data_IF_749076860992
#
_entry.id   IF_749076860992
#
_cell.length_a   1.000
_cell.length_b   1.000
_cell.length_c   1.000
_cell.angle_alpha   90.00
_cell.angle_beta   90.00
_cell.angle_gamma   90.00
#
_symmetry.space_group_name_H-M   'P 1'
#
loop_
_entity.id
_entity.type
_entity.pdbx_description
1 polymer ?
#
# COMPACT_ATOMS: atom_id res chain seq x y z
N UNK A 1 28.09 17.31 -15.31
CA UNK A 1 28.35 16.44 -17.18
C UNK A 1 27.17 16.95 -18.01
N UNK A 2 27.52 16.97 -19.14
CA UNK A 2 26.05 17.34 -20.10
C UNK A 2 26.11 15.81 -20.18
N UNK A 3 24.57 15.68 -20.10
CA UNK A 3 24.11 14.22 -20.76
C UNK A 3 23.38 14.00 -21.94
N UNK A 4 24.55 13.24 -22.29
CA UNK A 4 24.42 12.27 -23.46
C UNK A 4 23.19 11.65 -23.73
N UNK A 5 22.42 12.31 -25.06
CA UNK A 5 21.22 11.60 -25.30
C UNK A 5 20.87 10.60 -25.14
N UNK A 6 19.29 10.25 -25.12
CA UNK A 6 19.24 8.65 -25.36
C UNK A 6 19.36 7.83 -26.44
N UNK A 7 20.64 6.91 -26.95
CA UNK A 7 20.51 6.77 -28.29
C UNK A 7 19.63 5.67 -28.54
N UNK A 8 19.30 5.06 -30.21
CA UNK A 8 18.26 4.32 -30.38
C UNK A 8 18.54 3.06 -29.51
N UNK A 9 19.61 2.30 -29.49
CA UNK A 9 20.75 1.23 -28.90
C UNK A 9 19.44 1.74 -27.24
N UNK A 10 19.51 1.96 -26.91
CA UNK A 10 19.44 2.26 -25.44
C UNK A 10 17.59 1.90 -25.09
N UNK A 11 16.40 3.03 -26.70
CA UNK A 11 15.28 3.03 -26.81
C UNK A 11 14.62 1.38 -26.91
N UNK A 12 15.80 0.55 -27.71
CA UNK A 12 15.32 -0.76 -28.16
C UNK A 12 15.39 -1.80 -27.09
N UNK A 13 16.88 -1.18 -26.24
CA UNK A 13 17.02 -2.26 -25.35
C UNK A 13 15.74 -2.40 -24.01
N UNK A 14 15.24 -0.72 -23.83
CA UNK A 14 13.91 -0.78 -22.85
C UNK A 14 14.83 -0.47 -21.70
N UNK A 15 14.26 -0.28 -20.83
CA UNK A 15 14.58 -0.11 -19.32
C UNK A 15 13.72 -0.97 -18.21
N UNK A 16 14.05 -0.66 -16.71
CA UNK A 16 13.30 -1.38 -15.49
C UNK A 16 11.96 -0.89 -15.57
N UNK A 17 11.85 0.44 -15.66
CA UNK A 17 10.93 1.52 -15.97
C UNK A 17 11.06 2.68 -16.82
N UNK A 18 9.48 3.32 -16.60
CA UNK A 18 9.62 4.28 -17.58
C UNK A 18 9.53 5.76 -16.67
N UNK A 19 9.93 7.22 -17.76
CA UNK A 19 10.56 7.26 -18.73
C UNK A 19 11.97 6.83 -18.73
N UNK A 20 12.89 6.78 -20.14
CA UNK A 20 13.80 6.09 -20.16
C UNK A 20 15.31 6.56 -19.61
N UNK A 21 15.03 7.81 -19.49
CA UNK A 21 16.06 8.55 -18.56
C UNK A 21 15.81 9.18 -17.39
N UNK A 22 14.74 8.85 -17.10
CA UNK A 22 14.35 9.23 -15.51
C UNK A 22 13.18 8.30 -14.59
N UNK A 23 13.53 7.10 -14.71
CA UNK A 23 12.53 5.96 -14.61
C UNK A 23 12.18 6.08 -13.31
N UNK A 24 10.80 5.37 -13.49
CA UNK A 24 10.01 6.42 -11.64
C UNK A 24 10.13 5.34 -10.87
N UNK A 25 10.52 3.85 -11.17
CA UNK A 25 10.63 2.83 -10.33
C UNK A 25 11.95 2.56 -10.15
N UNK A 26 12.80 2.31 -9.32
CA UNK A 26 14.04 2.25 -9.04
C UNK A 26 14.37 0.69 -8.84
N UNK A 27 15.68 0.29 -8.78
CA UNK A 27 15.56 -0.74 -8.87
C UNK A 27 15.79 -1.33 -7.74
N UNK A 28 14.97 -3.14 -7.09
CA UNK A 28 15.71 -3.51 -5.61
C UNK A 28 17.40 -4.20 -5.43
N UNK A 29 17.34 -4.59 -4.01
CA UNK A 29 16.32 -4.17 -3.08
C UNK A 29 15.67 -2.86 -2.25
N UNK A 30 14.57 -2.54 -1.82
CA UNK A 30 14.07 -1.52 -0.53
C UNK A 30 14.44 -1.75 0.84
N UNK A 31 14.89 -0.70 1.30
CA UNK A 31 14.36 -0.84 2.84
C UNK A 31 13.44 -0.13 3.01
N UNK A 32 13.17 -0.35 4.50
CA UNK A 32 11.74 0.74 4.96
C UNK A 32 12.46 0.45 6.63
N UNK A 33 12.47 1.61 6.77
CA UNK A 33 12.58 2.01 8.43
C UNK A 33 12.03 3.04 8.80
N UNK A 34 12.10 2.95 10.79
CA UNK A 34 11.27 4.23 11.03
C UNK A 34 9.85 4.27 10.69
N UNK A 35 9.01 2.87 10.99
CA UNK A 35 7.46 3.12 9.99
C UNK A 35 6.49 2.57 11.29
N UNK A 36 5.83 3.80 11.14
CA UNK A 36 4.66 3.90 12.44
C UNK A 36 3.70 3.02 11.77
N UNK A 37 3.05 1.88 12.01
CA UNK A 37 1.53 1.14 12.30
C UNK A 37 0.28 1.37 13.25
N UNK A 38 -0.78 2.09 12.86
CA UNK A 38 -1.99 1.95 13.10
C UNK A 38 -2.89 0.47 12.52
N UNK A 39 -3.35 -0.31 13.46
CA UNK A 39 -3.73 -1.00 13.29
C UNK A 39 -5.45 -1.28 13.31
N UNK A 40 -6.34 -1.05 12.63
CA UNK A 40 -7.55 -1.27 13.22
C UNK A 40 -7.66 -2.39 12.58
N UNK A 41 -9.02 -3.28 13.42
CA UNK A 41 -9.70 -4.81 13.11
C UNK A 41 -11.08 -4.85 13.29
N UNK A 42 -12.06 -5.26 12.32
CA UNK A 42 -13.77 -5.12 13.21
C UNK A 42 -13.89 -6.54 12.02
N UNK A 43 -14.74 -6.87 12.42
CA UNK A 43 -15.51 -8.19 12.00
C UNK A 43 -16.68 -7.65 10.80
N UNK A 44 -16.61 -8.76 9.58
CA UNK A 44 -17.83 -8.63 8.74
C UNK A 44 -18.38 -9.71 7.78
N UNK A 45 -19.78 -9.87 7.01
CA UNK A 45 -20.11 -10.79 6.74
C UNK A 45 -19.46 -11.64 6.35
N UNK A 46 -19.20 -12.99 6.13
CA UNK A 46 -18.01 -14.12 5.44
C UNK A 46 -18.16 -13.87 3.97
N UNK A 47 -19.43 -13.40 3.38
CA UNK A 47 -19.94 -13.61 1.77
C UNK A 47 -19.37 -12.16 1.72
N UNK A 48 -19.33 -11.26 2.32
CA UNK A 48 -18.42 -9.53 1.88
C UNK A 48 -17.29 -10.15 1.14
N UNK A 49 -16.54 -10.72 2.41
CA UNK A 49 -14.94 -11.47 2.49
C UNK A 49 -14.97 -12.09 1.26
N UNK A 50 -15.70 -12.95 0.62
CA UNK A 50 -15.68 -14.39 -0.35
C UNK A 50 -15.91 -13.58 -1.47
N UNK A 51 -16.73 -12.64 -1.50
CA UNK A 51 -16.93 -11.68 -2.76
C UNK A 51 -15.45 -10.78 -3.42
N UNK A 52 -14.61 -10.53 -2.55
CA UNK A 52 -13.59 -10.01 -2.65
C UNK A 52 -12.09 -10.63 -3.29
N UNK A 53 -12.53 -11.88 -3.15
CA UNK A 53 -11.43 -13.18 -3.32
C UNK A 53 -11.44 -13.28 -4.66
N UNK A 54 -10.24 -13.55 -5.65
CA UNK A 54 -10.40 -13.82 -6.94
C UNK A 54 -10.47 -15.08 -6.50
N UNK A 55 -10.38 -16.10 -7.26
CA UNK A 55 -10.51 -17.52 -7.44
C UNK A 55 -8.97 -17.64 -7.83
N UNK A 56 -8.18 -18.62 -7.05
CA UNK A 56 -8.75 -19.97 -6.39
C UNK A 56 -9.02 -19.71 -4.98
N UNK A 57 -8.98 -18.33 -4.34
CA UNK A 57 -8.50 -17.61 -2.97
C UNK A 57 -10.14 -17.99 -2.08
N UNK A 58 -9.74 -19.17 -0.94
CA UNK A 58 -11.31 -18.92 -0.03
C UNK A 58 -10.92 -17.97 1.67
N UNK A 59 -12.24 -17.46 1.95
CA UNK A 59 -11.88 -16.77 3.09
C UNK A 59 -11.43 -17.71 4.25
N UNK A 60 -10.53 -17.81 4.93
CA UNK A 60 -10.05 -17.82 6.60
C UNK A 60 -10.83 -17.32 7.48
N UNK A 61 -11.32 -16.23 7.27
CA UNK A 61 -11.93 -16.36 8.20
C UNK A 61 -12.88 -15.12 8.03
N UNK A 62 -13.84 -13.98 9.18
CA UNK A 62 -14.47 -12.33 8.70
C UNK A 62 -13.78 -11.55 9.29
N UNK A 63 -13.04 -11.40 9.26
CA UNK A 63 -11.69 -10.38 10.34
C UNK A 63 -11.25 -9.59 9.13
N UNK A 64 -11.87 -8.41 9.13
CA UNK A 64 -11.00 -7.02 8.18
C UNK A 64 -10.48 -6.14 9.16
N UNK A 65 -9.14 -6.49 8.41
CA UNK A 65 -7.54 -5.19 9.24
C UNK A 65 -7.33 -4.36 7.91
N UNK A 66 -7.24 -3.07 8.67
CA UNK A 66 -7.03 -1.76 8.25
C UNK A 66 -5.52 -1.97 8.71
N UNK A 67 -4.41 -1.03 8.26
CA UNK A 67 -3.05 -0.89 8.62
C UNK A 67 -3.00 0.28 7.77
N UNK A 68 -2.91 1.22 8.66
CA UNK A 68 -2.85 2.65 8.23
C UNK A 68 -0.70 2.98 8.52
N UNK A 69 -0.06 3.33 8.02
CA UNK A 69 1.21 3.40 7.38
C UNK A 69 2.05 4.66 7.76
N UNK A 70 2.68 5.31 8.62
CA UNK A 70 4.16 6.42 8.26
C UNK A 70 4.80 5.97 8.34
N UNK A 71 5.41 6.06 6.80
CA UNK A 71 6.73 5.51 6.50
C UNK A 71 8.08 6.47 6.32
N UNK A 72 8.74 6.88 7.41
CA UNK A 72 9.15 7.72 7.73
C UNK A 72 10.80 7.41 6.97
N UNK A 73 11.41 6.47 7.13
CA UNK A 73 12.41 6.47 5.97
C UNK A 73 12.42 5.27 5.52
N UNK A 74 11.97 5.18 3.89
CA UNK A 74 12.14 4.61 2.91
C UNK A 74 13.13 4.89 1.79
N UNK A 75 13.84 3.78 1.15
CA UNK A 75 14.99 3.99 0.26
C UNK A 75 14.20 4.90 -1.56
N UNK A 76 14.78 5.79 -1.79
CA UNK A 76 14.33 6.07 -3.05
C UNK A 76 13.05 6.96 -3.11
N UNK A 77 12.23 6.69 -2.07
CA UNK A 77 10.71 6.83 -2.39
C UNK A 77 10.61 8.37 -1.35
N UNK A 78 11.04 8.04 -0.61
CA UNK A 78 11.34 9.21 0.23
C UNK A 78 9.92 8.99 1.54
N UNK A 79 10.00 9.61 2.45
CA UNK A 79 8.75 9.79 3.27
C UNK A 79 7.27 9.88 2.85
N UNK A 80 6.50 8.76 3.10
CA UNK A 80 5.33 8.61 2.56
C UNK A 80 4.33 7.86 3.34
N UNK A 81 3.11 8.11 3.44
CA UNK A 81 1.87 7.17 3.91
C UNK A 81 1.01 6.81 3.43
N UNK A 82 0.70 4.98 3.93
CA UNK A 82 -0.22 4.28 3.07
C UNK A 82 -1.34 3.66 3.91
N UNK A 83 -2.27 3.17 3.44
CA UNK A 83 -3.34 2.49 4.26
C UNK A 83 -3.31 1.38 3.25
N UNK A 84 -3.08 -0.06 3.76
CA UNK A 84 -3.98 -1.20 3.43
C UNK A 84 -5.51 -1.89 4.28
N UNK A 85 -6.23 -2.03 2.93
CA UNK A 85 -7.67 -2.85 3.73
C UNK A 85 -7.36 -4.59 3.43
N UNK A 86 -6.98 -4.90 4.45
CA UNK A 86 -6.80 -6.91 3.64
C UNK A 86 -7.94 -7.81 4.90
N UNK A 87 -7.80 -8.94 3.93
CA UNK A 87 -8.93 -10.05 4.63
C UNK A 87 -7.84 -11.34 4.57
N UNK A 88 -8.57 -12.14 5.55
CA UNK A 88 -7.88 -13.33 5.85
C UNK A 88 -7.62 -14.59 4.77
N UNK A 89 -7.12 -14.65 3.67
CA UNK A 89 -7.13 -15.63 2.20
C UNK A 89 -6.31 -16.88 2.65
N UNK A 90 -7.19 -18.65 1.61
CA UNK A 90 -5.81 -18.86 1.71
C UNK A 90 -6.35 -19.77 -0.05
N UNK A 91 -4.89 -20.83 -0.21
CA UNK A 91 -5.23 -21.04 -1.66
C UNK A 91 -5.73 -22.76 -1.15
N UNK A 92 -6.30 -23.62 -2.13
CA UNK A 92 -6.86 -24.89 -2.10
C UNK A 92 -5.45 -25.43 -1.62
N UNK A 93 -5.33 -26.05 -0.85
CA UNK A 93 -3.92 -27.09 -0.27
C UNK A 93 -3.11 -26.39 0.93
N UNK A 94 -3.76 -25.04 1.36
CA UNK A 94 -3.18 -24.99 2.92
C UNK A 94 -2.27 -23.91 2.83
N UNK A 95 -1.88 -23.52 1.64
CA UNK A 95 -0.62 -21.79 1.89
C UNK A 95 -1.82 -20.92 2.10
N UNK A 96 -2.38 -20.11 3.84
CA UNK A 96 -3.14 -19.10 4.39
C UNK A 96 -1.98 -17.92 4.36
N UNK A 97 -2.73 -16.92 4.04
CA UNK A 97 -2.21 -15.24 4.31
C UNK A 97 -3.51 -14.22 4.33
N UNK A 98 -2.80 -13.22 4.12
CA UNK A 98 -3.76 -11.83 3.61
C UNK A 98 -3.61 -11.53 1.84
N UNK A 99 -4.89 -11.61 1.65
CA UNK A 99 -5.49 -10.72 0.30
C UNK A 99 -5.69 -9.16 1.05
N UNK A 100 -5.00 -8.20 -0.08
CA UNK A 100 -5.13 -6.87 0.36
C UNK A 100 -6.22 -6.19 -0.91
N UNK A 101 -7.62 -6.19 -0.76
CA UNK A 101 -8.36 -5.88 -1.83
C UNK A 101 -8.07 -4.71 -2.36
N UNK A 102 -7.86 -3.15 -1.54
CA UNK A 102 -7.67 -2.39 -1.48
C UNK A 102 -6.73 -1.37 -0.95
N UNK A 103 -5.64 -1.36 -1.53
CA UNK A 103 -4.66 -0.06 -0.75
C UNK A 103 -4.54 1.50 -1.27
N UNK A 104 -4.10 2.31 -0.66
CA UNK A 104 -4.08 3.44 -0.51
C UNK A 104 -2.92 4.71 -0.33
N UNK A 105 -2.58 5.55 -1.20
CA UNK A 105 -0.94 6.29 -0.86
C UNK A 105 -1.13 7.29 -1.04
N UNK A 106 -0.29 8.19 -0.34
CA UNK A 106 0.44 9.72 -0.31
C UNK A 106 1.15 9.99 -1.16
N UNK A 107 1.76 8.86 -2.05
CA UNK A 107 2.87 8.57 -3.01
C UNK A 107 2.76 8.44 -4.50
N UNK A 108 2.18 9.08 -5.62
CA UNK A 108 2.56 8.02 -6.65
C UNK A 108 3.41 7.57 -7.38
N UNK A 109 4.84 7.28 -7.01
CA UNK A 109 6.16 6.23 -7.40
C UNK A 109 5.49 5.17 -6.28
N UNK A 110 5.08 5.65 -5.23
CA UNK A 110 4.54 4.65 -4.27
C UNK A 110 3.44 3.88 -4.78
N UNK A 111 2.88 4.51 -5.60
CA UNK A 111 1.11 3.68 -6.21
C UNK A 111 2.13 3.03 -8.07
N UNK A 112 2.78 3.88 -8.50
CA UNK A 112 3.56 2.83 -9.76
C UNK A 112 4.19 1.86 -9.59
N UNK A 113 5.07 2.25 -8.32
CA UNK A 113 6.07 0.70 -7.83
C UNK A 113 4.85 -0.15 -7.56
N UNK A 114 4.20 -0.63 -6.61
CA UNK A 114 3.20 -1.70 -6.05
C UNK A 114 2.46 -2.28 -7.04
N UNK A 115 1.50 -1.15 -7.96
CA UNK A 115 1.31 -1.57 -9.16
C UNK A 115 1.78 -2.50 -10.17
N UNK A 116 2.94 -1.77 -10.83
CA UNK A 116 3.74 -2.35 -11.97
C UNK A 116 4.64 -3.60 -11.41
N UNK A 117 5.16 -3.42 -10.07
CA UNK A 117 6.12 -4.92 -9.45
C UNK A 117 5.00 -5.74 -9.26
N UNK A 118 4.80 -5.48 -8.34
CA UNK A 118 3.74 -6.54 -7.39
C UNK A 118 2.22 -6.54 -7.63
N UNK A 119 1.96 -5.86 -8.49
CA UNK A 119 0.16 -6.14 -8.85
C UNK A 119 -0.39 -5.71 -7.44
N UNK A 120 -0.27 -4.69 -6.70
CA UNK A 120 -1.08 -4.73 -5.48
C UNK A 120 -1.81 -3.36 -5.98
N UNK A 121 -3.25 -3.36 -5.81
CA UNK A 121 -4.32 -2.41 -6.17
C UNK A 121 -4.30 -1.04 -5.19
N UNK A 122 -3.27 -0.33 -5.57
CA UNK A 122 -2.73 0.78 -5.34
C UNK A 122 -3.51 1.72 -5.87
N UNK A 123 -4.19 2.72 -4.89
CA UNK A 123 -4.99 4.31 -5.24
C UNK A 123 -3.95 5.47 -4.56
N UNK A 124 -4.61 6.49 -5.39
CA UNK A 124 -3.87 7.66 -4.54
C UNK A 124 -4.90 8.75 -3.93
N UNK A 125 -4.32 8.55 -2.76
CA UNK A 125 -4.95 9.14 -1.18
C UNK A 125 -4.56 9.60 -0.36
N UNK A 126 -4.90 10.24 0.88
CA UNK A 126 -4.37 11.09 1.86
C UNK A 126 -4.51 10.49 3.20
N UNK A 127 -3.68 8.88 3.31
CA UNK A 127 -3.67 8.63 4.79
C UNK A 127 -2.75 8.85 5.55
N UNK A 128 -3.58 8.92 6.80
CA UNK A 128 -2.69 9.60 7.98
C UNK A 128 -2.86 8.91 9.92
N UNK A 129 -1.64 9.22 10.17
CA UNK A 129 -2.02 8.87 11.71
C UNK A 129 -1.65 10.03 12.41
N UNK A 130 -2.73 10.95 13.51
CA UNK A 130 -2.48 11.99 14.29
C UNK A 130 -2.22 11.59 15.48
N UNK A 131 -1.83 12.02 16.41
CA UNK A 131 -1.83 12.07 18.24
C UNK A 131 -3.36 13.54 18.18
N UNK A 132 -4.08 13.25 18.89
CA UNK A 132 -5.17 14.16 19.26
C UNK A 132 -5.60 14.02 20.85
N UNK A 133 -4.90 14.99 21.60
CA UNK A 133 -4.79 14.66 23.05
C UNK A 133 -4.33 13.43 23.57
N UNK A 134 -5.32 12.57 24.24
CA UNK A 134 -4.90 11.14 24.18
C UNK A 134 -5.00 10.05 23.32
N UNK A 135 -5.70 10.09 22.03
CA UNK A 135 -6.24 9.80 21.23
C UNK A 135 -5.35 9.58 19.68
N UNK A 136 -4.88 8.38 19.40
CA UNK A 136 -4.39 8.35 18.37
C UNK A 136 -5.61 8.21 17.48
N UNK A 137 -5.07 8.75 15.93
CA UNK A 137 -6.31 8.93 15.05
C UNK A 137 -5.78 8.88 13.86
N UNK A 138 -6.87 7.21 13.18
CA UNK A 138 -6.25 7.04 11.80
C UNK A 138 -7.33 8.13 10.94
N UNK A 139 -6.91 8.37 9.65
CA UNK A 139 -7.65 8.29 8.37
C UNK A 139 -7.49 8.04 7.12
N UNK A 140 -8.09 7.81 6.35
CA UNK A 140 -8.07 7.80 4.88
C UNK A 140 -9.00 8.48 4.38
N UNK A 141 -8.41 10.07 3.39
CA UNK A 141 -8.99 10.60 2.53
C UNK A 141 -9.25 10.63 1.54
N UNK A 142 -9.79 10.56 0.42
CA UNK A 142 -9.99 10.43 -0.83
C UNK A 142 -10.62 11.39 -1.60
N UNK A 143 -10.60 12.18 -2.49
CA UNK A 143 -11.72 13.08 -3.04
C UNK A 143 -12.07 13.74 -2.61
N UNK A 144 -11.64 14.25 -0.60
CA UNK A 144 -12.04 15.39 0.18
C UNK A 144 -12.68 14.48 1.04
N UNK A 145 -13.25 13.61 0.82
CA UNK A 145 -13.91 12.30 1.49
C UNK A 145 -13.26 11.60 2.59
N UNK A 146 -13.84 11.60 3.78
CA UNK A 146 -13.25 10.62 4.95
C UNK A 146 -13.60 9.35 4.50
N UNK A 147 -13.06 8.07 4.23
CA UNK A 147 -13.22 7.12 3.74
C UNK A 147 -13.14 5.86 4.60
N UNK A 148 -12.81 6.38 5.71
CA UNK A 148 -12.18 5.50 7.09
C UNK A 148 -11.52 6.72 8.30
N UNK A 149 -12.23 6.41 9.01
CA UNK A 149 -12.00 7.23 10.30
C UNK A 149 -12.12 5.88 11.62
N UNK A 150 -10.72 6.06 12.40
CA UNK A 150 -10.57 5.34 13.59
C UNK A 150 -9.77 5.11 14.75
N UNK A 151 -10.07 5.71 15.84
CA UNK A 151 -9.16 6.06 16.94
C UNK A 151 -8.89 5.17 17.51
N UNK A 152 -7.65 4.95 18.10
CA UNK A 152 -7.41 4.42 19.78
C UNK A 152 -7.02 5.13 20.86
N UNK A 153 -7.39 5.07 21.93
CA UNK A 153 -6.68 6.19 23.38
C UNK A 153 -5.39 5.37 23.62
N UNK A 154 -4.59 5.97 23.39
CA UNK A 154 -3.16 5.74 23.83
C UNK A 154 -3.80 5.65 25.54
N UNK A 155 -2.87 4.36 26.24
CA UNK A 155 -3.16 4.57 27.46
C UNK A 155 -1.45 4.43 27.90
N UNK A 156 -1.47 5.87 28.59
CA UNK A 156 0.17 5.72 29.14
C UNK A 156 0.17 5.13 30.35
#
# INVERSE_FOLDING_TARGET
>A
MPRQGNRREDIVRGGFSTPLDAPTIPRFPFSFRDVDVLTLCYRTDREAVAALLPEPLVPTGDAVMIHLYRMNDTDWLGPYREANVMVGAALPGGEAGAYSPYLFLSSEVGVAHGREIHGQPKKLAEPSIEMRGDLIVGRIVRNGIDIVTGSVAQIV
#
